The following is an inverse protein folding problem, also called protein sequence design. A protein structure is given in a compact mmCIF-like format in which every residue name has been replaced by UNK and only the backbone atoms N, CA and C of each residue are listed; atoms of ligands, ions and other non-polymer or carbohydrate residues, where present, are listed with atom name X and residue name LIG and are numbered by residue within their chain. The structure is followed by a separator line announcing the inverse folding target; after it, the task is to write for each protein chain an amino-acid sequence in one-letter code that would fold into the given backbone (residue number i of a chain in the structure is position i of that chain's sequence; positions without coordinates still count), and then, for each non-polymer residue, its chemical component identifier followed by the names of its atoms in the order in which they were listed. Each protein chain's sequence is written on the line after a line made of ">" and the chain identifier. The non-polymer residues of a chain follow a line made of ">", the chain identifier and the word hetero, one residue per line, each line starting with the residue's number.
data_IF_979205094012
#
_entry.id   IF_979205094012
#
_cell.length_a   1.000
_cell.length_b   1.000
_cell.length_c   1.000
_cell.angle_alpha   90.00
_cell.angle_beta   90.00
_cell.angle_gamma   90.00
#
_symmetry.space_group_name_H-M   'P 1'
#
loop_
_entity.id
_entity.type
_entity.pdbx_description
1 polymer ?
#
# COMPACT_ATOMS: atom_id res chain seq x y z
N UNK A 1 7.86 -0.04 -5.86
CA UNK A 1 9.11 -0.94 -5.73
C UNK A 1 8.43 -2.03 -4.67
N UNK A 2 8.24 -3.49 -4.51
CA UNK A 2 8.16 -4.01 -3.98
C UNK A 2 9.16 -4.60 -3.19
N UNK A 3 9.27 -4.65 -1.44
CA UNK A 3 10.36 -4.82 -0.22
C UNK A 3 9.48 -5.85 0.09
N UNK A 4 8.38 -5.94 0.71
CA UNK A 4 7.86 -7.43 1.07
C UNK A 4 7.58 -7.88 0.64
N UNK A 5 7.34 -9.22 1.35
CA UNK A 5 6.56 -11.06 0.14
C UNK A 5 6.41 -11.93 1.21
N UNK A 6 5.49 -12.38 1.23
CA UNK A 6 5.20 -14.03 2.20
C UNK A 6 6.21 -14.69 1.40
N UNK A 7 6.54 -15.82 2.60
CA UNK A 7 7.57 -16.91 1.82
C UNK A 7 6.76 -18.50 1.31
N UNK A 8 5.38 -18.31 1.70
CA UNK A 8 4.30 -18.85 1.19
C UNK A 8 3.24 -18.38 0.83
N UNK A 9 2.34 -18.94 -0.21
CA UNK A 9 1.08 -18.60 -1.14
C UNK A 9 -0.14 -18.51 0.37
N UNK A 10 -0.45 -18.08 1.09
CA UNK A 10 -0.59 -17.80 2.55
C UNK A 10 -0.62 -16.49 3.20
N UNK A 11 -1.30 -15.95 3.29
CA UNK A 11 -1.68 -14.47 4.15
C UNK A 11 -1.08 -15.10 5.90
N UNK A 12 -1.45 -16.23 6.20
CA UNK A 12 -0.62 -16.52 7.43
C UNK A 12 1.22 -17.06 7.47
N UNK A 13 1.27 -17.23 6.52
CA UNK A 13 2.65 -17.20 6.13
C UNK A 13 3.86 -16.00 6.80
N UNK A 14 4.73 -15.93 7.73
CA UNK A 14 5.45 -14.71 7.58
C UNK A 14 5.78 -14.56 6.77
N UNK A 15 6.06 -12.99 6.40
CA UNK A 15 6.71 -12.08 5.55
C UNK A 15 8.01 -11.68 6.02
N UNK A 16 8.96 -11.81 5.05
CA UNK A 16 10.58 -11.47 4.93
C UNK A 16 10.74 -9.99 3.88
N UNK A 17 11.79 -9.56 4.12
CA UNK A 17 12.12 -8.57 3.47
C UNK A 17 12.89 -9.18 1.80
N UNK A 18 13.41 -8.10 1.04
CA UNK A 18 14.15 -8.81 -0.43
C UNK A 18 15.66 -8.96 0.18
N UNK A 19 15.91 -8.14 1.19
CA UNK A 19 17.64 -7.72 1.55
C UNK A 19 17.33 -9.37 2.26
N UNK A 20 16.90 -10.08 2.96
CA UNK A 20 16.52 -11.22 3.88
C UNK A 20 16.80 -12.26 2.95
N UNK A 21 16.11 -12.05 2.15
CA UNK A 21 15.51 -13.51 1.27
C UNK A 21 16.86 -13.40 0.16
N UNK A 22 17.56 -11.93 -0.72
CA UNK A 22 18.67 -12.35 -1.12
C UNK A 22 19.70 -12.84 0.09
N UNK A 23 19.88 -12.35 0.84
CA UNK A 23 20.85 -12.67 2.09
C UNK A 23 20.82 -14.32 2.28
N UNK A 24 19.95 -14.99 2.33
CA UNK A 24 19.18 -16.37 2.84
C UNK A 24 19.74 -17.34 1.52
N UNK A 25 19.13 -16.46 0.04
CA UNK A 25 19.79 -16.97 -1.15
C UNK A 25 21.42 -17.25 -1.36
N UNK A 26 22.17 -16.30 -0.92
CA UNK A 26 23.85 -16.65 -1.39
C UNK A 26 24.28 -17.32 0.15
N UNK A 27 23.69 -17.50 1.82
CA UNK A 27 24.33 -18.29 2.59
C UNK A 27 23.84 -19.73 2.58
N UNK A 28 22.57 -19.80 2.00
CA UNK A 28 21.74 -21.64 1.98
C UNK A 28 21.77 -21.55 0.57
N UNK A 29 22.54 -21.79 -0.90
CA UNK A 29 21.98 -21.64 -2.04
C UNK A 29 21.20 -22.32 -2.20
N UNK A 30 21.63 -23.79 -2.10
CA UNK A 30 20.76 -25.20 -2.15
C UNK A 30 19.27 -24.75 -1.37
N UNK A 31 18.71 -24.30 -0.39
CA UNK A 31 17.14 -24.59 0.17
C UNK A 31 16.87 -23.40 -0.52
N UNK A 32 17.34 -21.69 -1.48
CA UNK A 32 16.45 -21.19 -1.27
C UNK A 32 16.69 -20.71 -3.21
N UNK A 33 17.57 -21.09 -3.64
CA UNK A 33 17.55 -21.42 -5.06
C UNK A 33 16.21 -21.85 -5.86
N UNK A 34 15.28 -20.95 -6.74
CA UNK A 34 14.18 -21.35 -7.02
C UNK A 34 12.96 -21.07 -6.79
N UNK A 35 13.33 -20.07 -5.27
CA UNK A 35 12.25 -20.11 -4.48
C UNK A 35 11.45 -19.07 -4.87
N UNK A 36 9.76 -19.35 -5.02
CA UNK A 36 8.93 -18.30 -5.33
C UNK A 36 8.29 -17.43 -4.35
N UNK A 37 8.60 -16.32 -3.88
CA UNK A 37 7.59 -15.31 -2.66
C UNK A 37 6.57 -15.30 -3.19
N UNK A 38 5.41 -14.31 -2.32
CA UNK A 38 4.09 -14.42 -2.96
C UNK A 38 3.10 -12.75 -2.24
N UNK A 39 3.08 -11.58 -3.02
CA UNK A 39 2.87 -10.42 -2.83
C UNK A 39 2.00 -10.67 -1.44
N UNK A 40 2.10 -9.46 -1.02
CA UNK A 40 1.38 -9.53 0.77
C UNK A 40 0.29 -8.68 0.16
N UNK A 41 -0.24 -8.49 -0.79
CA UNK A 41 -2.08 -7.88 -1.09
C UNK A 41 -2.94 -9.06 -1.84
N UNK A 42 -2.27 -9.67 -2.53
CA UNK A 42 -2.81 -10.19 -3.66
C UNK A 42 -2.03 -12.20 -3.71
N UNK A 43 -1.41 -12.33 -2.96
CA UNK A 43 -0.53 -13.55 -2.85
C UNK A 43 0.14 -13.80 -4.47
N UNK A 44 -0.19 -13.13 -5.39
CA UNK A 44 0.47 -13.14 -6.57
C UNK A 44 2.54 -13.47 -6.47
N UNK A 45 2.98 -14.39 -7.41
CA UNK A 45 3.90 -14.89 -7.46
C UNK A 45 5.35 -14.07 -7.43
N UNK A 46 6.04 -13.80 -6.92
CA UNK A 46 7.19 -12.63 -7.47
C UNK A 46 8.74 -13.72 -7.18
N UNK A 47 9.79 -12.76 -7.44
CA UNK A 47 11.46 -13.48 -7.48
C UNK A 47 12.23 -11.96 -6.77
N UNK A 48 13.05 -12.56 -5.85
CA UNK A 48 13.92 -11.69 -5.02
C UNK A 48 14.51 -10.86 -6.71
N UNK A 49 15.04 -10.01 -6.83
CA UNK A 49 15.89 -8.93 -7.77
C UNK A 49 16.63 -8.46 -6.69
N UNK A 50 18.30 -9.02 -7.61
CA UNK A 50 19.39 -7.79 -6.78
C UNK A 50 19.53 -6.66 -7.85
N UNK A 51 19.28 -5.63 -6.95
CA UNK A 51 19.85 -4.34 -8.23
C UNK A 51 21.17 -3.60 -7.10
N UNK A 52 21.60 -4.09 -5.78
CA UNK A 52 22.31 -3.21 -4.82
C UNK A 52 21.28 -3.17 -3.76
N UNK A 53 22.11 -2.35 -3.17
CA UNK A 53 21.31 -2.21 -1.48
C UNK A 53 19.62 -1.11 -1.46
N UNK A 54 19.81 -0.57 -2.37
CA UNK A 54 18.89 0.68 -2.21
C UNK A 54 17.80 0.62 -3.55
N UNK A 55 17.64 -0.64 -4.05
CA UNK A 55 16.87 -0.89 -5.65
C UNK A 55 16.54 -2.29 -5.94
N UNK A 56 17.13 -3.03 -4.91
CA UNK A 56 16.52 -4.35 -4.81
C UNK A 56 15.22 -4.44 -4.29
N UNK A 57 14.43 -5.53 -5.24
CA UNK A 57 13.11 -5.33 -5.04
C UNK A 57 12.27 -6.78 -5.15
N UNK A 58 11.29 -7.51 -4.90
CA UNK A 58 10.61 -8.60 -5.51
C UNK A 58 9.77 -8.00 -7.20
N UNK A 59 10.43 -8.43 -8.04
CA UNK A 59 9.45 -8.62 -9.33
C UNK A 59 7.98 -10.04 -9.09
N UNK A 60 7.07 -9.31 -9.95
CA UNK A 60 6.47 -11.05 -10.37
C UNK A 60 6.67 -11.46 -11.46
N UNK A 61 6.55 -12.71 -11.49
CA UNK A 61 6.92 -13.96 -12.23
C UNK A 61 6.01 -13.54 -13.42
N UNK A 62 6.70 -13.39 -15.08
CA UNK A 62 5.83 -13.37 -16.10
C UNK A 62 5.63 -12.34 -16.65
N UNK A 63 5.69 -10.76 -15.64
CA UNK A 63 6.03 -9.66 -15.71
C UNK A 63 7.16 -9.26 -16.44
N UNK A 64 6.96 -8.72 -17.55
CA UNK A 64 7.54 -7.94 -18.83
C UNK A 64 7.98 -6.43 -18.05
N UNK A 65 8.90 -6.53 -16.87
CA UNK A 65 9.04 -4.91 -16.69
C UNK A 65 7.93 -3.66 -16.94
N UNK A 66 6.95 -4.44 -16.42
CA UNK A 66 6.11 -3.01 -16.56
C UNK A 66 5.61 -2.71 -14.70
N UNK A 67 6.59 -1.39 -15.16
CA UNK A 67 6.74 0.25 -14.17
C UNK A 67 6.51 -0.04 -13.30
N UNK A 68 7.96 -0.60 -12.59
CA UNK A 68 8.19 0.53 -11.46
C UNK A 68 7.93 1.60 -11.06
N UNK A 69 6.46 1.78 -10.19
CA UNK A 69 6.25 3.11 -9.93
C UNK A 69 7.07 3.89 -9.50
N UNK A 70 7.60 4.97 -10.19
CA UNK A 70 8.77 6.16 -9.77
C UNK A 70 9.20 6.42 -8.44
N UNK A 71 8.33 5.45 -7.09
CA UNK A 71 8.50 5.96 -6.12
C UNK A 71 8.75 4.63 -5.68
N UNK A 72 10.33 4.69 -4.48
CA UNK A 72 10.27 3.71 -3.90
C UNK A 72 9.45 3.69 -2.64
N UNK A 73 8.74 3.14 -2.60
CA UNK A 73 8.06 2.58 -1.65
C UNK A 73 8.80 1.80 -0.31
N UNK A 74 8.73 2.71 0.93
CA UNK A 74 9.25 1.92 2.41
C UNK A 74 8.61 0.48 2.64
N UNK A 75 9.53 -0.12 3.69
CA UNK A 75 8.84 -1.54 4.66
C UNK A 75 7.42 -0.61 4.87
N UNK A 76 7.20 0.33 5.67
CA UNK A 76 6.03 0.61 6.33
C UNK A 76 5.23 0.92 5.74
N UNK A 77 5.53 1.59 4.15
CA UNK A 77 4.12 2.04 3.45
C UNK A 77 3.52 0.84 2.89
N UNK A 78 4.18 -0.10 2.67
CA UNK A 78 3.75 -1.82 2.71
C UNK A 78 2.68 -2.30 3.06
N UNK A 79 3.42 -2.54 4.43
CA UNK A 79 2.98 -2.96 6.14
C UNK A 79 1.47 -1.84 6.11
N UNK A 80 1.20 -0.77 5.86
CA UNK A 80 -0.16 0.44 5.43
C UNK A 80 -0.96 -0.50 4.84
N UNK A 81 -0.51 -0.18 3.53
CA UNK A 81 -1.42 -0.87 2.33
C UNK A 81 -1.74 -2.05 2.27
N UNK A 82 -0.79 -3.00 3.18
CA UNK A 82 -1.42 -4.59 3.58
C UNK A 82 -2.37 -4.22 4.25
N UNK A 83 -2.74 -3.54 5.42
CA UNK A 83 -3.70 -3.28 6.79
C UNK A 83 -4.50 -2.89 6.17
N UNK A 84 -4.66 -1.73 5.18
CA UNK A 84 -6.17 -1.25 4.55
C UNK A 84 -6.40 -1.94 3.61
N UNK A 85 -5.57 -2.83 2.65
CA UNK A 85 -6.47 -3.29 1.83
C UNK A 85 -6.68 -4.75 2.08
N UNK A 86 -7.04 -5.36 3.46
CA UNK A 86 -7.41 -6.61 3.86
C UNK A 86 -8.73 -6.16 4.99
N UNK A 87 -8.71 -4.87 5.17
CA UNK A 87 -10.30 -4.39 5.88
C UNK A 87 -11.70 -4.39 4.81
N UNK A 88 -12.37 -5.34 6.09
CA UNK A 88 -13.82 -5.27 5.24
C UNK A 88 -14.73 -4.09 6.15
N UNK A 89 -13.85 -3.80 7.10
CA UNK A 89 -14.57 -2.86 7.79
C UNK A 89 -13.89 -1.58 8.35
N UNK A 90 -14.04 -0.26 8.81
CA UNK A 90 -12.87 0.22 8.77
C UNK A 90 -13.40 1.85 9.43
N UNK A 91 -12.76 1.99 10.89
CA UNK A 91 -13.09 2.92 12.15
C UNK A 91 -12.65 3.85 11.20
N UNK A 92 -13.09 5.27 10.77
CA UNK A 92 -12.00 6.12 10.22
C UNK A 92 -12.94 7.60 10.96
N UNK A 93 -11.54 8.69 11.27
CA UNK A 93 -11.99 10.09 11.65
C UNK A 93 -11.85 11.03 10.66
N UNK A 94 -12.57 11.63 10.08
CA UNK A 94 -12.15 12.46 9.18
C UNK A 94 -13.14 14.00 9.11
N UNK A 95 -12.41 15.34 9.44
CA UNK A 95 -12.97 16.55 9.99
C UNK A 95 -13.51 16.47 11.29
N UNK A 96 -12.89 15.70 11.95
CA UNK A 96 -13.93 15.33 13.33
C UNK A 96 -14.56 14.83 13.87
N UNK A 97 -15.22 14.22 12.62
CA UNK A 97 -16.48 13.47 12.84
C UNK A 97 -15.87 11.72 12.51
N UNK A 98 -16.58 11.00 12.80
CA UNK A 98 -16.34 9.45 13.09
C UNK A 98 -17.50 8.68 11.75
N UNK A 99 -16.29 7.91 11.18
CA UNK A 99 -17.52 7.20 9.82
C UNK A 99 -16.84 5.36 10.13
N UNK A 100 -17.96 4.76 10.02
CA UNK A 100 -17.87 3.49 9.64
C UNK A 100 -18.12 3.21 8.10
N UNK A 101 -16.53 2.60 7.52
CA UNK A 101 -16.68 2.37 5.99
C UNK A 101 -17.23 0.63 6.20
N UNK A 102 -17.58 0.51 5.23
CA UNK A 102 -18.10 -1.23 4.73
C UNK A 102 -17.43 -1.35 3.74
N UNK A 103 -16.84 -2.24 3.54
CA UNK A 103 -15.56 -2.06 2.15
C UNK A 103 -16.13 -3.87 1.74
N UNK A 104 -16.32 -3.66 0.19
CA UNK A 104 -17.01 -4.63 -0.34
C UNK A 104 -15.37 -5.29 -1.55
N UNK A 105 -14.78 -4.43 -2.21
CA UNK A 105 -13.89 -4.54 -2.72
C UNK A 105 -12.50 -3.69 -2.28
N UNK A 106 -11.41 -4.31 -1.96
CA UNK A 106 -10.18 -3.34 -2.23
C UNK A 106 -8.84 -3.95 -3.35
N UNK A 107 -8.90 -2.79 -4.01
CA UNK A 107 -7.19 -3.00 -4.79
C UNK A 107 -5.79 -2.23 -4.30
N UNK A 108 -4.81 -2.35 -4.67
CA UNK A 108 -3.67 -1.83 -4.51
C UNK A 108 -3.19 -1.38 -5.57
N UNK A 109 -2.21 0.22 -5.79
CA UNK A 109 -1.86 0.68 -7.14
C UNK A 109 -3.26 1.02 -8.12
N UNK A 110 -4.19 1.48 -7.32
CA UNK A 110 -5.21 1.99 -8.36
C UNK A 110 -4.77 2.91 -9.22
N UNK A 111 -4.10 2.20 -10.74
CA UNK A 111 -4.39 3.41 -11.94
C UNK A 111 -5.25 4.09 -12.28
N UNK A 112 -5.14 5.30 -12.62
CA UNK A 112 -5.96 6.72 -12.94
C UNK A 112 -5.10 7.57 -14.15
N UNK A 113 -6.00 7.17 -14.90
CA UNK A 113 -5.93 7.93 -16.61
C UNK A 113 -6.45 9.48 -16.32
N UNK A 114 -5.24 10.14 -16.50
CA UNK A 114 -6.11 11.58 -16.50
C UNK A 114 -5.74 12.25 -18.31
N UNK A 115 -7.18 12.10 -18.63
CA UNK A 115 -6.98 12.03 -20.55
C UNK A 115 -6.82 13.88 -21.28
N UNK A 116 -6.98 14.64 -20.22
CA UNK A 116 -6.15 16.04 -20.75
C UNK A 116 -5.18 16.16 -20.62
N UNK A 117 -4.43 15.15 -19.77
CA UNK A 117 -2.36 15.48 -19.82
C UNK A 117 -2.09 14.17 -20.43
N UNK A 118 -2.61 13.03 -20.70
CA UNK A 118 -2.13 11.90 -21.19
C UNK A 118 -1.67 10.65 -20.18
N UNK A 119 -1.25 11.12 -18.72
CA UNK A 119 -0.59 11.03 -17.74
C UNK A 119 -1.71 9.92 -16.59
N UNK A 120 -0.88 8.85 -16.66
CA UNK A 120 -1.25 7.83 -15.35
C UNK A 120 -1.00 8.39 -14.09
N UNK A 121 -1.65 8.60 -13.44
CA UNK A 121 -1.27 8.12 -11.89
C UNK A 121 -1.96 7.35 -10.99
N UNK A 122 -0.83 6.54 -10.12
CA UNK A 122 -1.37 5.43 -9.30
C UNK A 122 -1.71 6.14 -7.81
N UNK A 123 -2.94 5.69 -7.61
CA UNK A 123 -3.25 5.53 -5.94
C UNK A 123 -2.97 4.21 -4.99
N UNK A 124 -2.55 4.94 -3.90
CA UNK A 124 -2.10 2.99 -2.49
C UNK A 124 -2.81 2.12 -3.10
N UNK A 125 -4.18 2.49 -2.24
CA UNK A 125 -5.38 1.53 -2.58
C UNK A 125 -6.72 2.70 -3.19
N UNK A 126 -7.19 1.69 -3.46
CA UNK A 126 -9.42 1.78 -3.82
C UNK A 126 -9.78 0.95 -3.10
N UNK A 127 -10.65 1.84 -1.83
CA UNK A 127 -11.74 0.62 -1.63
C UNK A 127 -13.15 0.82 -2.36
N UNK A 128 -13.46 -0.26 -2.66
CA UNK A 128 -15.26 0.19 -3.30
C UNK A 128 -16.30 -0.43 -2.21
N UNK A 129 -17.16 0.78 -1.64
CA UNK A 129 -17.90 0.50 -0.38
C UNK A 129 -19.28 -0.03 -0.64
N UNK A 130 -19.97 -0.82 0.30
CA UNK A 130 -20.93 -1.81 0.51
C UNK A 130 -21.95 -0.03 0.49
N UNK A 131 -22.93 -0.30 -0.28
CA UNK A 131 -24.19 0.74 -0.07
C UNK A 131 -24.72 1.42 1.07
N UNK A 132 -24.47 0.52 2.36
CA UNK A 132 -24.77 0.58 3.70
C UNK A 132 -24.02 1.03 4.65
N UNK A 133 -22.53 1.49 3.85
CA UNK A 133 -21.39 2.40 4.37
C UNK A 133 -21.43 3.63 4.40
N UNK A 134 -20.92 4.62 5.61
CA UNK A 134 -20.41 5.66 6.02
C UNK A 134 -20.07 5.95 4.44
N UNK A 135 -20.67 7.46 3.87
CA UNK A 135 -20.02 8.08 3.00
C UNK A 135 -20.30 7.49 1.15
N UNK A 136 -20.85 6.40 1.32
CA UNK A 136 -21.50 6.06 0.13
C UNK A 136 -21.54 6.64 -0.93
N UNK A 137 -22.73 7.21 -0.42
CA UNK A 137 -22.94 8.05 -1.99
C UNK A 137 -22.27 9.39 -1.90
N UNK A 138 -21.97 9.76 -1.06
CA UNK A 138 -20.97 11.39 -1.49
C UNK A 138 -19.36 10.78 -2.16
N UNK A 139 -19.23 9.63 -2.04
CA UNK A 139 -18.08 9.08 -2.57
C UNK A 139 -18.45 8.33 -3.94
N UNK A 140 -19.87 7.99 -4.24
CA UNK A 140 -19.81 7.45 -5.35
C UNK A 140 -19.76 5.76 -5.32
N UNK A 141 -19.63 5.47 -3.73
CA UNK A 141 -19.20 3.70 -3.71
C UNK A 141 -17.87 3.69 -3.56
N UNK A 142 -16.63 5.28 -4.36
CA UNK A 142 -15.01 4.29 -4.19
C UNK A 142 -14.68 5.27 -3.67
N UNK A 143 -13.98 5.15 -2.69
CA UNK A 143 -12.70 5.97 -1.77
C UNK A 143 -11.34 5.23 -2.13
N UNK A 144 -10.50 6.11 -2.93
CA UNK A 144 -9.06 6.04 -2.33
C UNK A 144 -7.89 6.61 -1.03
N UNK A 145 -6.91 5.92 -0.80
CA UNK A 145 -6.56 5.98 -0.23
C UNK A 145 -4.83 6.20 -0.50
N UNK A 146 -4.64 7.54 0.14
CA UNK A 146 -2.85 7.83 0.12
C UNK A 146 -1.92 7.68 1.05
N UNK A 147 -1.10 6.81 1.22
CA UNK A 147 -0.39 6.79 2.14
C UNK A 147 0.64 7.73 2.32
N UNK A 148 1.23 8.75 3.02
CA UNK A 148 2.05 9.65 3.15
C UNK A 148 3.03 9.69 3.49
N UNK A 149 4.54 9.86 3.62
CA UNK A 149 5.34 9.06 4.42
C UNK A 149 6.30 10.38 4.68
N UNK A 150 6.72 10.82 4.08
CA UNK A 150 8.23 12.29 3.66
C UNK A 150 7.46 13.35 2.73
N UNK A 151 7.13 12.64 1.34
CA UNK A 151 6.49 13.30 0.20
C UNK A 151 5.66 13.42 -0.06
N UNK A 152 4.88 14.41 0.03
CA UNK A 152 3.09 14.76 0.18
C UNK A 152 3.00 14.79 -1.34
N UNK A 153 2.07 14.38 -1.76
CA UNK A 153 1.31 14.71 -3.16
C UNK A 153 1.59 15.10 -3.58
N UNK A 154 1.79 15.31 -5.09
CA UNK A 154 2.08 16.93 -5.81
C UNK A 154 0.92 17.47 -6.22
N UNK A 155 0.65 18.63 -6.46
CA UNK A 155 -0.76 19.46 -6.69
C UNK A 155 -1.37 18.95 -8.46
N UNK A 156 -0.26 18.66 -9.05
CA UNK A 156 -0.66 18.11 -10.54
C UNK A 156 -1.41 16.89 -10.13
N UNK A 157 -1.34 16.00 -9.61
CA UNK A 157 -1.70 14.77 -9.15
C UNK A 157 -3.47 14.80 -8.40
N UNK A 158 -3.70 16.00 -7.54
CA UNK A 158 -4.50 15.87 -6.39
C UNK A 158 -5.33 16.58 -7.67
N UNK A 159 -5.26 17.19 -8.35
CA UNK A 159 -6.06 18.33 -9.64
C UNK A 159 -6.43 17.22 -10.33
N UNK A 160 -5.64 16.24 -10.79
CA UNK A 160 -6.12 15.11 -11.62
C UNK A 160 -7.06 14.41 -10.99
N UNK A 161 -6.85 13.66 -9.91
CA UNK A 161 -7.69 13.25 -9.18
C UNK A 161 -9.20 13.38 -9.00
N UNK A 162 -9.10 14.75 -8.68
CA UNK A 162 -10.51 15.20 -8.07
C UNK A 162 -11.16 15.83 -9.53
N UNK A 163 -10.72 15.64 -10.59
CA UNK A 163 -11.07 16.01 -11.99
C UNK A 163 -11.82 14.55 -12.24
N UNK A 164 -11.39 13.43 -11.93
CA UNK A 164 -11.96 12.48 -11.99
C UNK A 164 -13.12 12.05 -11.65
N UNK A 165 -13.55 12.67 -10.78
CA UNK A 165 -14.43 12.61 -9.90
C UNK A 165 -14.50 11.75 -8.31
N UNK A 166 -12.81 11.69 -8.33
CA UNK A 166 -12.04 11.12 -7.31
C UNK A 166 -12.36 11.49 -6.08
N UNK A 167 -12.83 10.81 -4.78
CA UNK A 167 -12.19 10.98 -3.43
C UNK A 167 -11.00 10.51 -2.81
N UNK A 168 -10.21 11.19 -2.35
CA UNK A 168 -8.99 10.68 -2.22
C UNK A 168 -8.68 11.53 -1.20
N UNK A 169 -8.48 10.22 -0.10
CA UNK A 169 -7.98 10.37 1.85
C UNK A 169 -6.92 9.85 2.04
N UNK A 170 -6.06 10.49 2.78
CA UNK A 170 -4.34 10.83 2.97
C UNK A 170 -4.83 9.96 4.59
N UNK A 171 -3.84 9.07 4.42
CA UNK A 171 -2.96 8.33 5.80
C UNK A 171 -1.64 8.80 5.72
N UNK A 172 -1.58 10.07 6.86
CA UNK A 172 0.00 9.74 6.85
C UNK A 172 0.97 9.01 7.94
N UNK A 173 1.77 8.63 7.66
CA UNK A 173 2.30 7.85 8.48
C UNK A 173 3.19 8.36 9.64
N UNK A 174 3.12 7.76 10.61
CA UNK A 174 3.59 8.20 11.74
C UNK A 174 5.29 7.94 11.89
N UNK A 175 6.33 9.29 11.73
CA UNK A 175 7.49 9.03 11.57
C UNK A 175 8.16 8.08 12.07
N UNK A 176 7.89 7.72 13.06
CA UNK A 176 8.15 6.49 14.08
C UNK A 176 8.35 4.94 13.14
N UNK A 177 7.23 4.60 12.81
CA UNK A 177 6.85 3.35 11.26
C UNK A 177 8.43 3.19 10.55
N UNK A 178 9.20 4.37 10.22
CA UNK A 178 10.06 4.85 9.19
C UNK A 178 11.11 3.66 9.32
N UNK A 179 11.73 3.06 8.41
CA UNK A 179 12.39 1.64 8.41
C UNK A 179 13.25 2.07 7.05
N UNK A 180 14.75 2.48 7.14
CA UNK A 180 14.96 3.06 5.89
C UNK A 180 15.53 1.86 5.25
N UNK A 181 15.75 2.05 3.93
CA UNK A 181 15.43 0.83 2.71
C UNK A 181 17.19 0.00 2.69
N UNK A 182 17.93 0.50 3.40
CA UNK A 182 19.06 -0.12 3.90
C UNK A 182 19.32 -0.62 4.99
N UNK A 183 18.66 -0.69 6.14
CA UNK A 183 18.48 -1.87 7.06
C UNK A 183 17.98 -2.57 6.66
N UNK A 184 18.99 -3.67 7.39
CA UNK A 184 19.05 -4.87 7.39
C UNK A 184 17.81 -5.42 8.53
N UNK A 185 16.41 -5.52 8.29
CA UNK A 185 16.10 -5.65 9.34
C UNK A 185 15.49 -7.30 9.22
N UNK A 186 15.06 -8.12 10.43
CA UNK A 186 14.30 -9.28 10.42
C UNK A 186 13.45 -9.67 10.17
N UNK A 187 13.08 -11.12 9.68
CA UNK A 187 11.50 -11.37 9.78
C UNK A 187 10.73 -11.27 11.43
N UNK A 188 11.15 -11.11 12.04
CA UNK A 188 10.84 -10.60 13.82
C UNK A 188 10.89 -9.53 14.35
N UNK A 189 11.55 -8.49 14.25
CA UNK A 189 11.58 -7.16 14.13
C UNK A 189 10.30 -6.86 13.13
N UNK A 190 10.21 -7.41 11.51
CA UNK A 190 9.03 -6.85 10.94
C UNK A 190 7.82 -7.14 11.62
N UNK A 191 7.69 -8.47 11.98
CA UNK A 191 6.08 -8.37 12.62
C UNK A 191 6.35 -7.98 13.79
N UNK A 192 7.22 -7.36 14.62
CA UNK A 192 6.85 -6.34 15.74
C UNK A 192 6.47 -5.06 14.88
N UNK A 193 7.05 -4.42 14.19
CA UNK A 193 6.82 -3.43 13.03
C UNK A 193 5.09 -3.46 12.88
N UNK A 194 4.83 -4.55 12.00
CA UNK A 194 3.57 -4.49 11.51
C UNK A 194 2.25 -4.71 12.58
N UNK A 195 3.07 -5.55 13.91
CA UNK A 195 1.83 -5.48 15.47
C UNK A 195 1.58 -3.89 15.47
N UNK A 196 2.81 -3.36 15.43
CA UNK A 196 2.58 -1.95 16.22
C UNK A 196 1.68 -1.07 15.29
N UNK A 197 1.80 -0.93 13.67
CA UNK A 197 1.09 -0.12 12.59
C UNK A 197 -0.51 -0.92 13.09
N UNK A 198 -0.54 -2.22 12.45
CA UNK A 198 -1.87 -2.58 12.72
C UNK A 198 -2.46 -2.37 13.86
N UNK A 199 -2.45 -2.54 15.33
CA UNK A 199 -2.62 -2.10 16.35
C UNK A 199 -2.30 -0.59 17.00
N UNK A 200 -2.12 0.31 15.56
CA UNK A 200 -2.78 1.62 16.15
C UNK A 200 -3.88 1.78 15.14
N UNK A 201 -3.46 1.17 13.94
CA UNK A 201 -4.60 1.37 12.91
C UNK A 201 -5.87 1.10 13.55
N UNK A 202 -6.26 0.05 14.08
CA UNK A 202 -7.23 -0.98 14.55
C UNK A 202 -7.92 0.05 15.90
N UNK A 203 -7.25 1.14 16.16
CA UNK A 203 -7.85 2.37 17.12
C UNK A 203 -8.88 3.14 16.95
N UNK A 204 -8.93 3.36 15.71
CA UNK A 204 -9.76 4.64 15.11
C UNK A 204 -8.38 5.30 14.10
N UNK A 205 -8.61 5.57 12.92
CA UNK A 205 -7.66 6.30 11.66
C UNK A 205 -8.29 7.24 11.65
N UNK A 206 -7.26 8.40 12.02
CA UNK A 206 -7.64 9.80 11.55
C UNK A 206 -7.14 9.86 9.93
N UNK A 207 -7.73 10.11 9.22
CA UNK A 207 -7.91 10.40 7.63
C UNK A 207 -7.65 12.43 7.50
N UNK A 208 -7.01 12.74 6.61
CA UNK A 208 -6.98 14.03 6.10
C UNK A 208 -7.75 13.36 4.63
N UNK A 209 -8.06 14.52 4.09
CA UNK A 209 -9.22 15.13 2.65
C UNK A 209 -7.96 15.24 2.10
N UNK A 210 -7.08 14.34 0.82
CA UNK A 210 -6.14 14.44 -0.18
C UNK A 210 -6.94 15.73 -1.27
N UNK A 211 -8.27 15.16 -1.96
CA UNK A 211 -8.72 15.57 -2.75
C UNK A 211 -10.01 15.21 -3.02
N UNK A 212 -10.79 15.95 -3.36
CA UNK A 212 -12.43 15.51 -3.84
C UNK A 212 -13.40 16.20 -4.74
N UNK A 213 -13.73 16.09 -5.29
CA UNK A 213 -14.33 17.27 -6.45
C UNK A 213 -15.50 17.86 -5.55
N UNK A 214 -15.70 19.10 -6.45
CA UNK A 214 -16.06 20.62 -5.72
C UNK A 214 -17.35 20.47 -4.65
N UNK A 215 -18.06 19.21 -4.93
CA UNK A 215 -19.67 19.03 -4.94
C UNK A 215 -19.26 18.44 -3.87
N UNK A 216 -19.19 17.61 -3.36
CA UNK A 216 -18.71 16.66 -2.44
C UNK A 216 -18.67 17.42 -1.05
N UNK A 217 -19.52 17.03 0.42
CA UNK A 217 -19.16 17.82 1.30
C UNK A 217 -19.17 16.58 2.73
N UNK A 218 -18.73 16.75 3.18
CA UNK A 218 -18.06 16.14 4.54
C UNK A 218 -18.55 16.94 6.19
#
# INVERSE_FOLDING_TARGET
>A
MKLLAYQKADFSSPIITVHEALRLRRQYPEEWEGKHFYDIIKLRPMVPVDRGAKSSSFAYLGGSGDGHGKGSKGIAHELVQEYVCKLWTWRIRLFGKEFMLKIEETSDEWAVHDDRSGLNYTVDCKLGLSPDSDLYYETAGVIGIEVTDTHKTGPRKKKALARAGLVILELQMIPDWHVANDVKITSEELNLLRKRIFGFLNKGTRLGCLCKPAHVRF
#
